data_IF_780062942932
#
_entry.id   IF_780062942932
#
_cell.length_a   1.000
_cell.length_b   1.000
_cell.length_c   1.000
_cell.angle_alpha   90.00
_cell.angle_beta   90.00
_cell.angle_gamma   90.00
#
_symmetry.space_group_name_H-M   'P 1'
#
loop_
_entity.id
_entity.type
_entity.pdbx_description
1 polymer ?
#
# COMPACT_ATOMS: atom_id res chain seq x y z
N UNK A 1 -2.29 28.25 21.01
CA UNK A 1 -2.04 26.97 20.63
C UNK A 1 -2.75 26.02 21.11
N UNK A 2 -3.75 25.59 20.35
CA UNK A 2 -4.51 24.38 20.63
C UNK A 2 -4.08 22.86 20.60
N UNK A 3 -3.88 22.25 21.90
CA UNK A 3 -3.49 21.00 21.56
C UNK A 3 -4.26 19.81 21.60
N UNK A 4 -4.66 19.07 20.56
CA UNK A 4 -6.04 18.24 20.05
C UNK A 4 -4.71 17.03 20.80
N UNK A 5 -5.69 16.47 22.15
CA UNK A 5 -5.20 14.79 22.71
C UNK A 5 -6.09 13.88 21.81
N UNK A 6 -5.49 13.43 20.93
CA UNK A 6 -6.39 12.74 20.15
C UNK A 6 -6.08 11.10 20.82
N UNK A 7 -7.57 10.70 21.32
CA UNK A 7 -7.42 9.15 22.22
C UNK A 7 -7.73 8.14 21.06
N UNK A 8 -6.55 7.76 20.67
CA UNK A 8 -6.37 6.61 19.47
C UNK A 8 -7.03 5.21 20.71
N UNK A 9 -8.02 5.09 20.95
CA UNK A 9 -9.16 3.94 21.21
C UNK A 9 -8.65 2.32 20.29
N UNK A 10 -7.01 1.81 20.89
CA UNK A 10 -6.94 0.45 20.05
C UNK A 10 -7.66 -0.37 20.45
N UNK A 11 -8.78 -0.66 19.83
CA UNK A 11 -9.55 -1.85 20.12
C UNK A 11 -8.92 -2.78 19.83
N UNK A 12 -8.02 -3.29 21.13
CA UNK A 12 -7.73 -4.66 21.02
C UNK A 12 -9.05 -5.76 20.74
N UNK A 13 -9.05 -6.23 19.38
CA UNK A 13 -9.78 -7.55 19.18
C UNK A 13 -8.96 -8.28 19.15
N UNK A 14 -9.08 -9.58 20.48
CA UNK A 14 -8.57 -10.83 20.90
C UNK A 14 -9.86 -11.49 19.75
N UNK A 15 -9.01 -11.81 19.04
CA UNK A 15 -9.76 -13.38 17.51
C UNK A 15 -10.36 -14.21 18.20
N UNK A 16 -10.89 -15.14 17.57
CA UNK A 16 -11.32 -16.60 17.40
C UNK A 16 -11.85 -16.89 16.22
N UNK A 17 -11.35 -17.63 15.49
CA UNK A 17 -12.11 -18.07 14.46
C UNK A 17 -13.58 -18.23 14.57
N UNK A 18 -14.50 -17.73 13.48
CA UNK A 18 -16.00 -18.26 14.05
C UNK A 18 -16.29 -19.43 13.06
N UNK A 19 -17.13 -20.26 13.21
CA UNK A 19 -17.34 -21.14 12.47
C UNK A 19 -19.23 -20.73 12.03
N UNK A 20 -19.35 -19.34 11.46
CA UNK A 20 -20.38 -19.06 10.99
C UNK A 20 -20.30 -17.46 10.20
N UNK A 21 -20.19 -17.14 9.44
CA UNK A 21 -20.28 -15.71 8.54
C UNK A 21 -21.25 -14.77 9.28
N UNK A 22 -21.08 -13.90 9.24
CA UNK A 22 -22.48 -12.83 9.67
C UNK A 22 -22.22 -11.84 8.65
N UNK A 23 -23.25 -12.43 7.62
CA UNK A 23 -23.78 -11.45 6.86
C UNK A 23 -24.28 -10.27 6.69
N UNK A 24 -24.57 -10.13 7.50
CA UNK A 24 -24.87 -8.05 8.11
C UNK A 24 -23.78 -7.66 8.61
N UNK A 25 -22.64 -8.36 8.66
CA UNK A 25 -21.00 -7.40 8.48
C UNK A 25 -21.05 -7.62 6.82
N UNK A 26 -20.74 -8.64 6.37
CA UNK A 26 -20.20 -8.86 5.26
C UNK A 26 -20.64 -8.19 4.15
N UNK A 27 -22.13 -8.53 4.04
CA UNK A 27 -22.41 -7.65 3.07
C UNK A 27 -22.09 -6.24 2.56
N UNK A 28 -22.32 -5.17 3.19
CA UNK A 28 -22.06 -3.86 3.47
C UNK A 28 -20.44 -3.51 3.20
N UNK A 29 -20.35 -4.34 4.37
CA UNK A 29 -18.43 -4.50 4.04
C UNK A 29 -17.73 -4.64 2.11
N UNK A 30 -18.44 -5.82 1.74
CA UNK A 30 -18.50 -6.54 0.68
C UNK A 30 -18.61 -4.89 -0.60
N UNK A 31 -19.90 -4.14 -0.13
CA UNK A 31 -20.38 -3.49 -1.21
C UNK A 31 -19.32 -2.01 -1.01
N UNK A 32 -18.76 -1.55 0.20
CA UNK A 32 -18.31 -0.73 0.55
C UNK A 32 -16.46 -0.94 -0.31
N UNK A 33 -16.05 -2.21 -0.29
CA UNK A 33 -15.06 -2.75 -0.63
C UNK A 33 -15.12 -2.28 -2.47
N UNK A 34 -16.21 -2.54 -2.61
CA UNK A 34 -16.15 -2.70 -4.40
C UNK A 34 -16.81 -1.44 -4.67
N UNK A 35 -17.55 -0.30 -3.72
CA UNK A 35 -17.57 0.95 -4.15
C UNK A 35 -16.55 1.57 -4.30
N UNK A 36 -15.19 1.61 -3.49
CA UNK A 36 -13.95 2.05 -2.68
C UNK A 36 -13.47 1.70 -4.06
N UNK A 37 -12.99 0.40 -4.71
CA UNK A 37 -12.09 0.46 -5.71
C UNK A 37 -12.67 0.90 -6.76
N UNK A 38 -14.27 0.91 -7.66
CA UNK A 38 -14.70 1.40 -8.45
C UNK A 38 -14.46 3.05 -8.21
N UNK A 39 -14.37 3.75 -6.78
CA UNK A 39 -14.60 5.24 -6.87
C UNK A 39 -12.52 5.76 -6.53
N UNK A 40 -11.76 4.78 -7.07
CA UNK A 40 -10.38 4.69 -6.58
C UNK A 40 -10.06 4.66 -8.71
N UNK A 41 -10.36 3.96 -8.90
CA UNK A 41 -10.45 3.44 -10.43
C UNK A 41 -10.85 4.56 -11.39
N UNK A 42 -12.05 5.69 -10.93
CA UNK A 42 -13.02 6.72 -11.47
C UNK A 42 -11.71 7.86 -11.40
N UNK A 43 -11.36 7.73 -9.94
CA UNK A 43 -9.95 9.01 -9.71
C UNK A 43 -9.03 9.05 -10.65
N UNK A 44 -8.50 7.78 -10.82
CA UNK A 44 -7.48 7.74 -11.15
C UNK A 44 -7.48 7.68 -13.32
N UNK A 45 -8.38 6.98 -13.29
CA UNK A 45 -9.26 7.54 -14.56
C UNK A 45 -9.26 8.95 -15.28
N UNK A 46 -9.77 9.76 -14.68
CA UNK A 46 -10.21 11.43 -14.75
C UNK A 46 -8.60 12.08 -14.41
N UNK A 47 -7.95 11.77 -13.60
CA UNK A 47 -6.48 12.19 -13.74
C UNK A 47 -5.48 11.70 -14.38
N UNK A 48 -5.09 10.61 -14.59
CA UNK A 48 -4.07 10.15 -15.26
C UNK A 48 -4.20 9.30 -16.54
N UNK A 49 -5.24 8.71 -16.57
CA UNK A 49 -5.80 7.49 -17.85
C UNK A 49 -6.71 8.60 -18.78
N UNK A 50 -6.11 9.58 -20.04
CA UNK A 50 -7.24 10.54 -20.42
C UNK A 50 -7.70 9.63 -22.13
N UNK A 51 -6.51 9.34 -22.24
CA UNK A 51 -6.13 8.88 -23.70
C UNK A 51 -5.57 7.43 -23.87
N UNK A 52 -6.38 6.64 -24.47
CA UNK A 52 -5.73 5.52 -24.83
C UNK A 52 -4.54 5.19 -25.76
N UNK A 53 -3.60 4.41 -25.68
CA UNK A 53 -2.57 4.40 -26.38
C UNK A 53 -2.23 2.98 -26.71
N UNK A 54 -1.15 2.48 -27.08
CA UNK A 54 -1.14 1.16 -27.96
C UNK A 54 0.00 -0.07 -26.58
N UNK A 55 -0.39 -0.85 -26.34
CA UNK A 55 0.20 -1.17 -24.82
C UNK A 55 1.89 -1.28 -25.09
N UNK A 56 2.49 -0.86 -24.01
CA UNK A 56 4.22 -0.43 -23.41
C UNK A 56 4.76 -0.79 -22.29
N UNK A 57 5.93 -1.06 -22.37
CA UNK A 57 6.55 -1.77 -20.91
C UNK A 57 8.11 -0.59 -21.02
N UNK A 58 8.09 -0.16 -19.47
CA UNK A 58 8.76 0.69 -18.61
C UNK A 58 10.02 -0.22 -19.04
N UNK A 59 10.84 -0.16 -20.00
CA UNK A 59 12.22 -1.06 -20.15
C UNK A 59 13.40 0.16 -19.58
N UNK A 60 13.04 1.46 -19.66
CA UNK A 60 14.33 2.55 -19.68
C UNK A 60 14.40 3.19 -17.94
N UNK A 61 13.36 3.87 -18.00
CA UNK A 61 13.26 4.42 -16.39
C UNK A 61 12.93 3.66 -15.05
N UNK A 62 12.50 2.63 -15.60
CA UNK A 62 11.34 1.79 -14.62
C UNK A 62 12.41 1.91 -12.69
N UNK A 63 13.79 1.72 -12.98
CA UNK A 63 14.89 1.25 -11.57
C UNK A 63 15.25 2.45 -11.41
N UNK A 64 14.95 3.82 -11.98
CA UNK A 64 15.60 5.31 -11.70
C UNK A 64 14.51 6.02 -11.30
N UNK A 65 13.23 5.89 -11.82
CA UNK A 65 12.25 6.86 -11.57
C UNK A 65 11.86 7.04 -10.36
N UNK A 66 11.75 8.09 -9.65
CA UNK A 66 11.49 8.43 -8.21
C UNK A 66 12.41 8.15 -7.71
N UNK A 67 13.68 8.09 -7.82
CA UNK A 67 14.60 6.77 -6.68
C UNK A 67 13.54 5.55 -6.36
N UNK A 68 12.59 4.68 -6.89
CA UNK A 68 11.97 3.47 -6.14
C UNK A 68 11.59 4.50 -5.49
N UNK A 69 10.96 5.37 -5.22
CA UNK A 69 9.42 5.70 -4.18
C UNK A 69 8.51 4.93 -4.58
N UNK A 70 7.99 5.73 -5.96
CA UNK A 70 6.94 4.94 -6.44
C UNK A 70 6.61 3.46 -6.02
N UNK A 71 7.83 2.13 -6.55
CA UNK A 71 7.48 0.89 -5.90
C UNK A 71 7.36 0.87 -4.17
N UNK A 72 8.08 1.30 -3.78
CA UNK A 72 7.71 1.00 -2.30
C UNK A 72 5.95 2.36 -1.95
N UNK A 73 5.23 2.85 -2.49
CA UNK A 73 4.13 3.19 -3.19
C UNK A 73 3.54 2.08 -3.22
N UNK A 74 3.30 1.51 -4.26
CA UNK A 74 2.69 0.46 -4.69
C UNK A 74 2.99 -0.95 -3.89
N UNK A 75 4.17 -0.95 -2.96
CA UNK A 75 4.43 -1.96 -1.94
C UNK A 75 3.63 -1.49 -0.97
N UNK A 76 3.57 -0.80 -0.30
CA UNK A 76 2.82 -0.27 1.07
C UNK A 76 1.35 -0.15 0.46
N UNK A 77 0.85 0.29 -0.76
CA UNK A 77 -0.96 0.58 -0.76
C UNK A 77 -1.23 -1.17 -0.79
N UNK A 78 -0.30 -1.74 -1.56
CA UNK A 78 -0.91 -3.39 -1.70
C UNK A 78 -1.27 -4.18 -0.27
N UNK A 79 0.34 -3.88 0.44
CA UNK A 79 -0.08 -4.49 1.76
C UNK A 79 -1.05 -3.83 2.37
N UNK A 80 -1.16 -2.66 2.42
CA UNK A 80 -2.59 -2.09 3.31
C UNK A 80 -3.87 -2.09 3.10
N UNK A 81 -3.79 -2.34 1.76
CA UNK A 81 -5.22 -2.96 1.29
C UNK A 81 -5.48 -4.22 1.61
N UNK A 82 -4.54 -4.96 1.65
CA UNK A 82 -4.30 -6.43 1.78
C UNK A 82 -4.75 -6.88 3.75
N UNK A 83 -4.33 -6.16 4.32
CA UNK A 83 -4.52 -5.67 5.76
C UNK A 83 -5.81 -5.16 6.04
N UNK A 84 -6.14 -4.01 5.48
CA UNK A 84 -7.62 -3.50 5.49
C UNK A 84 -8.75 -4.54 5.16
N UNK A 85 -8.44 -5.29 4.35
CA UNK A 85 -9.48 -6.20 3.27
C UNK A 85 -9.74 -7.33 4.59
N UNK A 86 -8.50 -8.14 4.46
CA UNK A 86 -8.68 -9.31 5.15
C UNK A 86 -8.87 -9.25 7.49
N UNK A 87 -8.95 -8.10 7.83
CA UNK A 87 -9.77 -7.49 8.94
C UNK A 87 -10.95 -7.43 8.88
N UNK A 88 -11.40 -6.58 7.60
CA UNK A 88 -12.81 -6.44 7.82
C UNK A 88 -13.51 -7.71 7.13
N UNK A 89 -13.21 -8.29 6.51
CA UNK A 89 -13.19 -9.72 6.45
C UNK A 89 -13.54 -11.37 7.50
N UNK A 90 -12.26 -10.84 8.00
CA UNK A 90 -12.52 -11.38 9.57
C UNK A 90 -13.24 -10.50 10.40
N UNK A 91 -13.59 -9.38 10.64
CA UNK A 91 -14.64 -9.25 11.72
C UNK A 91 -15.93 -9.48 10.83
N UNK A 92 -16.35 -10.40 9.72
CA UNK A 92 -17.38 -10.46 9.34
C UNK A 92 -17.47 -12.14 9.46
N UNK A 93 -16.82 -12.84 10.42
CA UNK A 93 -16.59 -14.09 10.21
C UNK A 93 -15.91 -14.78 9.13
N UNK A 94 -15.27 -14.35 8.59
CA UNK A 94 -14.84 -14.84 6.94
C UNK A 94 -13.42 -16.16 8.02
N UNK A 95 -13.13 -17.24 7.70
CA UNK A 95 -12.07 -17.96 8.41
C UNK A 95 -10.49 -16.67 7.79
N UNK A 96 -9.64 -16.64 8.75
CA UNK A 96 -8.43 -15.95 8.36
C UNK A 96 -7.68 -16.33 7.35
N UNK A 97 -7.59 -17.68 7.18
CA UNK A 97 -6.67 -18.03 5.92
C UNK A 97 -7.28 -17.14 4.59
N UNK A 98 -8.72 -18.27 4.42
CA UNK A 98 -9.42 -17.37 3.31
C UNK A 98 -9.62 -15.99 3.36
N UNK A 99 -9.66 -15.25 4.54
CA UNK A 99 -9.87 -13.61 4.12
C UNK A 99 -8.86 -13.23 4.22
N UNK A 100 -7.25 -13.52 4.16
CA UNK A 100 -6.11 -13.19 3.55
C UNK A 100 -5.77 -13.59 2.98
N UNK A 101 -6.17 -14.86 1.64
CA UNK A 101 -5.99 -15.01 0.56
C UNK A 101 -6.83 -14.22 -0.52
N UNK A 102 -7.95 -13.92 0.20
CA UNK A 102 -9.44 -12.79 -1.02
C UNK A 102 -8.54 -11.54 -1.00
N UNK A 103 -7.88 -11.06 0.40
CA UNK A 103 -7.72 -9.65 0.25
C UNK A 103 -6.51 -9.33 -0.44
N UNK A 104 -5.53 -10.84 -0.98
CA UNK A 104 -4.53 -10.76 -1.15
C UNK A 104 -5.08 -10.39 -2.92
N UNK A 105 -5.19 -11.15 -3.08
CA UNK A 105 -6.01 -11.57 -4.43
C UNK A 105 -7.06 -9.92 -5.38
N UNK A 106 -7.52 -9.63 -4.26
CA UNK A 106 -8.30 -8.25 -4.38
C UNK A 106 -7.27 -6.82 -4.50
N UNK A 107 -6.09 -6.90 -3.53
CA UNK A 107 -4.84 -6.20 -3.46
C UNK A 107 -4.77 -5.94 -5.34
N UNK A 108 -4.38 -7.43 -5.36
CA UNK A 108 -3.05 -7.59 -6.62
C UNK A 108 -4.07 -7.46 -8.03
N UNK A 109 -4.96 -7.40 -7.67
CA UNK A 109 -6.01 -7.38 -9.33
C UNK A 109 -6.26 -5.78 -8.96
N UNK A 110 -6.45 -5.14 -8.33
CA UNK A 110 -6.19 -4.24 -8.52
C UNK A 110 -5.61 -3.12 -8.33
N UNK A 111 -3.98 -3.63 -8.35
CA UNK A 111 -3.01 -3.29 -8.69
C UNK A 111 -2.67 -3.49 -10.10
N UNK A 112 -2.60 -4.26 -10.66
CA UNK A 112 -2.68 -5.04 -11.65
C UNK A 112 -3.51 -3.85 -12.91
N UNK A 113 -4.55 -3.50 -12.38
CA UNK A 113 -5.37 -2.85 -13.19
C UNK A 113 -4.64 -1.31 -13.36
N UNK A 114 -4.07 -0.70 -12.72
CA UNK A 114 -3.16 0.46 -12.25
C UNK A 114 -1.99 0.30 -13.42
N UNK A 115 -1.65 -0.78 -13.23
CA UNK A 115 0.15 -1.08 -14.18
C UNK A 115 -0.28 -1.35 -15.95
N UNK A 116 -1.88 -2.27 -15.91
CA UNK A 116 -2.26 -2.47 -17.19
C UNK A 116 -2.63 -0.81 -17.81
N UNK A 117 -3.10 -0.10 -17.12
CA UNK A 117 -3.59 1.40 -17.22
C UNK A 117 -2.32 2.35 -17.64
N UNK A 118 -1.42 2.49 -17.03
CA UNK A 118 -0.17 2.71 -17.33
C UNK A 118 0.44 2.22 -18.41
N UNK A 119 -0.16 1.55 -18.71
CA UNK A 119 1.12 0.91 -20.27
C UNK A 119 -0.26 0.81 -21.33
N UNK A 120 -1.10 1.29 -21.13
CA UNK A 120 -2.68 1.63 -22.34
C UNK A 120 -2.91 3.18 -22.51
N UNK A 121 -1.85 4.05 -21.73
CA UNK A 121 -2.84 5.44 -21.89
C UNK A 121 -1.56 6.26 -21.92
N UNK A 122 -1.66 7.36 -23.01
CA UNK A 122 -0.78 8.33 -23.19
C UNK A 122 -0.27 9.23 -21.94
N UNK A 123 0.99 9.71 -21.65
CA UNK A 123 1.25 10.94 -20.87
C UNK A 123 0.23 12.13 -20.76
N UNK A 124 0.07 12.76 -19.55
CA UNK A 124 -0.70 13.36 -18.83
C UNK A 124 -0.31 14.83 -19.97
N UNK A 125 0.54 15.17 -19.86
CA UNK A 125 1.18 16.65 -20.80
C UNK A 125 -0.06 16.45 -22.05
N UNK A 126 -0.01 15.14 -22.54
CA UNK A 126 -0.80 15.25 -23.96
C UNK A 126 -0.03 14.79 -25.35
N UNK A 127 1.43 14.46 -24.77
CA UNK A 127 2.04 13.94 -25.71
C UNK A 127 2.03 12.62 -25.65
N UNK A 128 2.33 12.06 -27.40
CA UNK A 128 2.43 10.79 -27.89
C UNK A 128 3.00 10.31 -27.16
N UNK A 129 3.90 9.89 -26.30
CA UNK A 129 4.54 9.24 -25.58
C UNK A 129 3.81 8.67 -24.59
N UNK A 130 3.93 7.19 -24.57
CA UNK A 130 3.18 6.90 -23.26
C UNK A 130 3.59 6.58 -22.01
N UNK A 131 2.79 6.73 -21.25
CA UNK A 131 2.86 7.62 -19.78
C UNK A 131 3.77 7.41 -18.41
N UNK A 132 3.74 5.91 -18.41
CA UNK A 132 4.56 5.20 -17.85
C UNK A 132 5.17 3.89 -18.50
N UNK A 133 4.26 3.21 -18.80
CA UNK A 133 4.05 1.72 -18.84
C UNK A 133 3.90 0.87 -18.02
N UNK A 134 3.95 -0.42 -18.45
CA UNK A 134 3.92 -1.68 -17.50
C UNK A 134 5.57 -1.72 -17.10
N UNK A 135 4.92 -1.49 -15.56
CA UNK A 135 6.42 -1.75 -14.87
C UNK A 135 6.08 -2.55 -14.25
N UNK A 136 7.53 -3.93 -14.32
CA UNK A 136 8.00 -5.14 -13.66
C UNK A 136 8.21 -4.86 -12.58
N UNK A 137 8.81 -3.54 -11.97
CA UNK A 137 9.30 -3.33 -10.95
C UNK A 137 8.11 -3.37 -10.05
N UNK A 138 7.04 -1.93 -10.06
CA UNK A 138 6.19 -1.66 -9.39
C UNK A 138 5.11 -3.01 -9.42
N UNK A 139 5.03 -4.11 -10.33
CA UNK A 139 4.59 -5.42 -10.41
C UNK A 139 5.03 -6.20 -9.25
N UNK A 140 6.70 -6.25 -9.07
CA UNK A 140 7.06 -7.41 -7.96
C UNK A 140 6.84 -6.73 -6.88
N UNK A 141 7.01 -4.95 -6.44
CA UNK A 141 6.53 -4.45 -5.51
C UNK A 141 4.98 -4.84 -4.28
N UNK A 142 4.01 -4.50 -6.28
CA UNK A 142 2.61 -5.04 -5.54
C UNK A 142 2.77 -6.21 -5.04
N UNK A 143 3.13 -7.62 -5.69
CA UNK A 143 2.99 -8.65 -5.07
C UNK A 143 4.11 -9.15 -3.40
N UNK A 144 5.03 -8.42 -3.61
CA UNK A 144 5.60 -8.24 -2.12
C UNK A 144 4.81 -7.91 -0.84
N UNK A 145 3.92 -6.59 -1.89
CA UNK A 145 3.03 -5.77 -0.56
C UNK A 145 2.03 -6.81 -0.15
N UNK A 146 1.68 -7.60 -1.54
CA UNK A 146 0.12 -7.78 -0.98
C UNK A 146 0.38 -9.67 -0.12
N UNK A 147 1.27 -10.08 -0.55
CA UNK A 147 1.43 -11.53 -0.07
C UNK A 147 2.33 -11.47 1.55
N UNK A 148 2.84 -10.28 1.55
CA UNK A 148 3.94 -10.14 2.97
C UNK A 148 2.88 -9.94 4.16
N UNK A 149 1.19 -9.77 4.13
CA UNK A 149 0.28 -10.76 5.52
C UNK A 149 0.72 -11.80 4.99
N UNK A 150 0.27 -12.45 3.99
CA UNK A 150 -0.01 -13.69 3.64
C UNK A 150 1.30 -14.45 4.37
N UNK A 151 2.21 -14.39 3.90
CA UNK A 151 3.40 -15.12 4.68
C UNK A 151 3.66 -14.51 6.15
N UNK A 152 2.91 -13.35 6.65
CA UNK A 152 2.90 -13.54 8.11
C UNK A 152 1.99 -14.46 8.85
N UNK A 153 0.83 -14.57 8.19
CA UNK A 153 -0.42 -15.66 8.74
C UNK A 153 0.07 -16.96 8.87
N UNK A 154 0.71 -17.52 7.95
CA UNK A 154 2.07 -18.99 7.97
C UNK A 154 2.93 -18.56 8.98
N UNK A 155 3.67 -17.78 9.05
CA UNK A 155 5.42 -17.57 9.85
C UNK A 155 4.81 -17.53 10.75
N UNK A 156 3.62 -16.95 11.52
CA UNK A 156 3.59 -16.87 12.70
C UNK A 156 4.17 -17.70 13.94
N UNK A 157 4.40 -18.56 13.89
CA UNK A 157 4.96 -19.90 14.35
C UNK A 157 6.73 -19.76 14.72
N UNK A 158 7.18 -19.57 13.66
CA UNK A 158 8.74 -20.06 13.36
C UNK A 158 9.37 -18.90 13.25
N UNK A 159 9.03 -17.67 12.93
CA UNK A 159 9.43 -16.39 12.25
C UNK A 159 9.07 -14.93 12.87
N UNK A 160 9.81 -14.74 14.46
CA UNK A 160 9.33 -13.29 15.09
C UNK A 160 9.29 -12.37 14.14
N UNK A 161 10.51 -12.41 13.25
CA UNK A 161 11.04 -10.84 12.61
C UNK A 161 9.95 -10.67 11.22
N UNK A 162 9.62 -11.90 10.55
CA UNK A 162 8.70 -11.61 9.56
C UNK A 162 7.05 -10.91 10.26
N UNK A 163 6.94 -11.90 11.13
CA UNK A 163 5.28 -11.93 12.01
C UNK A 163 5.51 -10.15 12.70
N UNK A 164 6.34 -9.53 12.79
CA UNK A 164 6.32 -8.60 13.43
C UNK A 164 6.75 -7.43 12.60
N UNK A 165 7.18 -7.58 11.63
CA UNK A 165 7.29 -6.42 10.75
C UNK A 165 6.40 -5.70 10.25
N UNK A 166 6.38 -4.33 9.99
CA UNK A 166 5.15 -3.72 9.91
C UNK A 166 5.51 -2.59 9.02
N UNK A 167 4.65 -2.80 7.29
CA UNK A 167 4.84 -1.28 6.42
C UNK A 167 4.38 -0.29 7.04
N UNK A 168 4.73 0.40 7.22
CA UNK A 168 4.31 1.91 7.67
C UNK A 168 4.99 2.99 6.34
N UNK A 169 3.80 4.14 6.31
CA UNK A 169 3.82 5.12 5.76
C UNK A 169 3.06 6.50 6.27
N UNK A 170 4.28 7.26 6.09
CA UNK A 170 3.77 8.73 6.60
C UNK A 170 3.83 10.26 5.75
N UNK A 171 2.90 10.95 5.75
CA UNK A 171 3.07 12.23 5.06
C UNK A 171 3.57 13.81 5.63
N UNK A 172 4.94 13.21 4.97
CA UNK A 172 5.47 15.48 5.37
C UNK A 172 5.51 16.23 4.26
N UNK A 173 4.55 17.41 4.02
CA UNK A 173 4.71 18.18 2.83
C UNK A 173 5.80 18.76 2.64
N UNK A 174 6.47 18.55 1.90
CA UNK A 174 8.34 18.97 0.83
C UNK A 174 7.44 20.61 0.03
N UNK A 175 6.17 21.05 -0.02
CA UNK A 175 5.67 22.20 -0.59
C UNK A 175 4.99 22.38 -1.80
N UNK A 176 5.58 20.95 -2.70
CA UNK A 176 5.21 20.95 -3.60
C UNK A 176 3.75 20.94 -4.36
N UNK A 177 2.91 20.43 -3.66
CA UNK A 177 1.14 20.69 -3.92
C UNK A 177 1.15 22.08 -3.79
N UNK A 178 1.53 23.19 -2.59
CA UNK A 178 1.11 24.63 -2.72
C UNK A 178 2.21 25.29 -3.81
N UNK A 179 2.98 24.58 -4.32
CA UNK A 179 3.82 24.92 -5.04
C UNK A 179 3.13 24.40 -6.81
N UNK A 180 1.91 24.10 -6.56
CA UNK A 180 1.47 23.53 -8.07
C UNK A 180 2.09 22.83 -8.88
N UNK A 181 2.85 21.80 -8.40
CA UNK A 181 3.66 21.05 -9.06
C UNK A 181 2.97 19.60 -8.92
N UNK A 182 2.44 19.25 -8.11
CA UNK A 182 1.82 18.16 -8.26
C UNK A 182 -0.02 18.67 -7.53
N UNK A 183 -0.83 17.96 -7.79
CA UNK A 183 -2.52 17.82 -8.30
C UNK A 183 -3.00 16.72 -6.49
N UNK A 184 -2.05 16.63 -6.32
CA UNK A 184 -2.41 15.82 -4.67
C UNK A 184 -0.97 14.85 -3.83
N UNK A 185 -0.74 15.33 -2.40
CA UNK A 185 0.50 14.85 -2.18
C UNK A 185 0.56 13.44 -2.08
N UNK A 186 -0.16 12.75 -2.50
CA UNK A 186 -0.09 10.85 -3.00
C UNK A 186 0.93 11.16 -4.64
N UNK A 187 0.81 12.50 -4.99
CA UNK A 187 1.73 12.57 -6.70
C UNK A 187 3.31 12.68 -5.67
N UNK A 188 3.12 13.72 -4.86
CA UNK A 188 4.63 14.39 -4.52
C UNK A 188 5.04 13.19 -3.66
N UNK A 189 6.28 12.14 -4.33
CA UNK A 189 7.18 11.39 -3.53
C UNK A 189 8.19 12.20 -2.85
N UNK A 190 8.31 13.12 -2.43
CA UNK A 190 8.93 13.81 -1.76
C UNK A 190 8.33 14.12 -0.45
N UNK A 191 7.24 14.50 -0.59
CA UNK A 191 6.21 14.18 0.54
C UNK A 191 6.19 12.74 0.81
N UNK A 192 6.45 11.76 0.62
CA UNK A 192 6.48 10.47 1.18
C UNK A 192 7.65 9.76 1.48
N UNK A 193 6.91 8.77 3.09
CA UNK A 193 8.52 8.34 4.14
C UNK A 193 7.57 7.15 3.92
N UNK A 194 8.39 5.63 3.48
CA UNK A 194 7.70 4.57 3.70
C UNK A 194 9.21 4.08 4.58
N UNK A 195 8.33 3.27 5.53
CA UNK A 195 8.80 2.48 6.75
C UNK A 195 8.80 1.13 6.66
N UNK A 196 10.00 0.50 6.93
CA UNK A 196 9.80 -1.07 7.31
C UNK A 196 10.42 -0.97 8.81
N UNK A 197 8.99 -1.28 9.73
CA UNK A 197 9.53 -1.40 11.46
C UNK A 197 9.26 -2.71 11.86
N UNK A 198 10.33 -2.25 12.96
CA UNK A 198 10.32 -4.13 13.70
C UNK A 198 10.48 -3.71 15.05
N UNK A 199 9.66 -4.81 16.04
CA UNK A 199 9.81 -4.71 17.23
C UNK A 199 11.34 -5.08 17.80
N UNK A 200 12.21 -4.27 18.99
CA UNK A 200 13.21 -4.85 18.97
C UNK A 200 13.43 -6.37 19.60
N UNK A 201 12.12 -6.38 20.37
CA UNK A 201 11.80 -8.11 20.67
C UNK A 201 12.78 -9.08 19.37
N UNK A 202 11.97 -8.58 18.42
CA UNK A 202 12.20 -9.89 17.18
C UNK A 202 13.78 -9.38 16.20
N UNK A 203 14.27 -8.21 16.56
CA UNK A 203 15.34 -8.05 15.93
C UNK A 203 16.67 -8.59 17.27
N UNK A 204 16.22 -8.30 18.07
CA UNK A 204 17.38 -9.09 19.24
C UNK A 204 17.33 -10.33 19.78
N UNK A 205 16.09 -10.72 19.70
CA UNK A 205 16.25 -12.18 20.17
C UNK A 205 15.78 -12.14 21.42
N UNK A 206 15.99 -13.76 21.81
CA UNK A 206 16.43 -13.79 23.52
C UNK A 206 14.88 -13.61 24.14
N UNK A 207 15.01 -13.94 25.75
CA UNK A 207 13.89 -13.77 27.05
C UNK A 207 13.61 -12.44 26.54
N UNK A 208 11.64 -12.35 26.54
CA UNK A 208 10.83 -10.75 26.28
C UNK A 208 11.41 -9.94 27.74
N UNK A 209 11.23 -8.83 27.51
CA UNK A 209 11.21 -7.67 28.59
C UNK A 209 10.94 -6.59 28.43
N UNK A 210 10.07 -5.82 29.12
CA UNK A 210 9.45 -4.86 28.87
C UNK A 210 9.94 -3.44 28.30
N UNK A 211 11.25 -3.27 27.64
CA UNK A 211 11.64 -2.33 26.82
C UNK A 211 11.97 -3.08 25.43
N UNK A 212 11.77 -4.43 25.34
CA UNK A 212 12.14 -4.96 23.79
C UNK A 212 10.62 -4.77 23.20
N UNK A 213 9.81 -4.79 24.09
CA UNK A 213 8.35 -4.54 23.88
C UNK A 213 7.79 -3.23 23.45
N UNK A 214 8.09 -1.91 24.06
CA UNK A 214 8.35 -1.16 24.13
C UNK A 214 8.90 0.12 23.07
N UNK A 215 9.93 -0.46 22.37
CA UNK A 215 10.85 0.23 21.22
C UNK A 215 11.22 -0.64 20.44
N UNK A 216 11.41 -0.03 19.19
CA UNK A 216 11.57 -0.74 18.07
C UNK A 216 12.48 0.22 16.54
N UNK A 217 12.71 -0.45 15.78
CA UNK A 217 13.91 0.23 15.02
C UNK A 217 13.18 0.17 13.47
N UNK A 218 13.25 1.09 13.01
CA UNK A 218 12.50 1.32 11.62
C UNK A 218 13.80 1.97 11.04
N UNK A 219 13.46 1.19 9.28
CA UNK A 219 14.19 1.68 7.93
C UNK A 219 13.46 2.55 6.96
N UNK A 220 13.41 3.41 6.99
CA UNK A 220 12.78 4.86 6.38
C UNK A 220 13.57 4.80 4.76
N UNK A 221 12.72 5.22 4.11
CA UNK A 221 13.22 5.25 2.54
C UNK A 221 12.35 6.76 2.08
N UNK A 222 12.75 7.57 1.86
CA UNK A 222 12.08 9.01 1.12
C UNK A 222 13.45 9.55 0.49
N UNK A 223 12.42 10.31 -0.56
CA UNK A 223 13.34 11.00 -1.54
C UNK A 223 13.38 12.64 -1.67
N UNK A 224 14.39 13.18 -2.46
CA UNK A 224 14.26 14.78 -2.43
C UNK A 224 14.69 15.04 -3.94
N UNK A 225 14.93 16.26 -4.55
CA UNK A 225 15.43 16.30 -6.27
C UNK A 225 14.51 15.78 -7.09
N UNK A 226 13.31 15.10 -6.97
CA UNK A 226 12.47 14.60 -8.08
C UNK A 226 11.00 15.52 -8.61
N UNK A 227 10.89 16.55 -8.06
CA UNK A 227 9.98 17.36 -8.75
C UNK A 227 10.71 17.47 -10.36
N UNK A 228 10.18 17.11 -11.21
CA UNK A 228 10.02 17.50 -12.53
C UNK A 228 10.97 15.98 -13.19
N UNK A 229 11.72 15.33 -12.34
CA UNK A 229 12.24 14.04 -12.87
C UNK A 229 11.13 12.77 -13.15
N UNK A 230 9.91 13.15 -12.70
CA UNK A 230 8.93 12.11 -13.25
C UNK A 230 7.38 12.13 -13.24
N UNK A 231 7.27 12.54 -14.45
CA UNK A 231 5.64 13.57 -14.68
C UNK A 231 5.65 14.63 -15.87
N UNK A 232 5.95 13.80 -16.74
CA UNK A 232 5.64 15.02 -17.98
C UNK A 232 4.16 13.94 -18.33
#
# INVERSE_FOLDING_TARGET
>A
MKAALVLLLSVCMVARDTTHIRMERLLPFSVMIAGGVVMTQLAQQRQYWKVPAPFTVNTGDDYRYAANADKFGHGFAAYAITVGISQGLWWSGVDTTVGIWIAAAVALTNQTIVEYRDATHVARDGSSVPYLGWSWGDMLANMVGALLPVAQHYYRADSRFIEQLRYKFSLHSAGNVERGYFQSILDDYESQYHWLCFPLGAVLGGEQSWWKDAFGIGLGHSVRGTVGTGGA
#
